data_IF_696662212188
#
_entry.id   IF_696662212188
#
_cell.length_a   1.000
_cell.length_b   1.000
_cell.length_c   1.000
_cell.angle_alpha   90.00
_cell.angle_beta   90.00
_cell.angle_gamma   90.00
#
_symmetry.space_group_name_H-M   'P 1'
#
loop_
_entity.id
_entity.type
_entity.pdbx_description
1 polymer ?
#
# COMPACT_ATOMS: atom_id res chain seq x y z
N UNK A 1 -14.69 29.60 -22.25
CA UNK A 1 -14.94 28.28 -22.98
C UNK A 1 -12.89 27.44 -23.04
N UNK A 2 -11.67 28.79 -22.57
CA UNK A 2 -10.95 28.12 -22.66
C UNK A 2 -10.12 27.85 -21.19
N UNK A 3 -10.97 28.13 -20.27
CA UNK A 3 -10.86 27.55 -18.46
C UNK A 3 -11.01 26.19 -18.70
N UNK A 4 -12.42 25.82 -19.32
CA UNK A 4 -12.68 24.37 -19.37
C UNK A 4 -11.89 23.69 -19.58
N UNK A 5 -11.15 23.84 -21.43
CA UNK A 5 -9.84 23.37 -21.69
C UNK A 5 -8.70 22.77 -21.20
N UNK A 6 -8.10 23.99 -19.92
CA UNK A 6 -7.16 24.03 -18.90
C UNK A 6 -7.60 23.15 -17.96
N UNK A 7 -8.81 22.89 -16.88
CA UNK A 7 -9.29 22.42 -16.61
C UNK A 7 -9.18 20.39 -16.54
N UNK A 8 -9.47 20.46 -17.88
CA UNK A 8 -9.91 18.85 -18.36
C UNK A 8 -8.76 18.59 -18.21
N UNK A 9 -7.50 19.13 -19.52
CA UNK A 9 -6.18 18.99 -19.46
C UNK A 9 -5.31 18.38 -17.84
N UNK A 10 -6.32 18.87 -16.60
CA UNK A 10 -5.22 18.99 -15.14
C UNK A 10 -6.21 17.35 -14.68
N UNK A 11 -7.02 17.06 -15.23
CA UNK A 11 -7.64 16.03 -14.65
C UNK A 11 -7.28 14.75 -15.45
N UNK A 12 -6.30 14.49 -16.56
CA UNK A 12 -5.90 13.58 -16.71
C UNK A 12 -4.94 12.57 -16.29
N UNK A 13 -4.40 13.74 -15.33
CA UNK A 13 -3.08 12.90 -14.20
C UNK A 13 -3.48 11.72 -13.77
N UNK A 14 -4.42 11.48 -13.22
CA UNK A 14 -4.57 10.40 -12.97
C UNK A 14 -4.07 8.91 -13.58
N UNK A 15 -3.24 8.38 -13.07
CA UNK A 15 -2.41 7.20 -13.56
C UNK A 15 -3.57 6.36 -13.82
N UNK A 16 -3.54 6.17 -15.31
CA UNK A 16 -4.36 4.74 -15.83
C UNK A 16 -3.36 3.36 -15.95
N UNK A 17 -3.62 2.76 -14.49
CA UNK A 17 -3.08 1.48 -14.13
C UNK A 17 -3.17 0.55 -14.92
N UNK A 18 -2.45 0.34 -16.24
CA UNK A 18 -2.33 -0.61 -16.95
C UNK A 18 -2.94 -2.11 -16.96
N UNK A 19 -4.65 -2.54 -17.01
CA UNK A 19 -4.97 -3.93 -16.02
C UNK A 19 -4.33 -4.75 -16.82
N UNK A 20 -3.66 -4.64 -17.73
CA UNK A 20 -3.22 -5.94 -18.32
C UNK A 20 -1.64 -5.56 -18.76
N UNK A 21 -0.39 -5.53 -18.09
CA UNK A 21 0.77 -5.21 -17.89
C UNK A 21 2.03 -6.63 -18.61
N UNK A 22 1.37 -7.98 -18.35
CA UNK A 22 1.44 -8.60 -19.24
C UNK A 22 0.88 -9.70 -20.32
N UNK A 23 -0.31 -8.85 -20.57
CA UNK A 23 -0.75 -9.13 -22.03
C UNK A 23 -1.70 -10.25 -21.94
N UNK A 24 -1.81 -11.20 -20.70
CA UNK A 24 -2.96 -12.05 -20.01
C UNK A 24 -3.11 -11.41 -18.74
N UNK A 25 -4.58 -11.22 -18.52
CA UNK A 25 -4.78 -10.86 -16.92
C UNK A 25 -4.86 -12.28 -16.00
N UNK A 26 -4.77 -13.27 -16.51
CA UNK A 26 -4.40 -14.49 -15.55
C UNK A 26 -3.20 -14.44 -15.12
N UNK A 27 -1.96 -14.42 -15.65
CA UNK A 27 -1.00 -13.73 -14.94
C UNK A 27 -0.63 -12.84 -14.15
N UNK A 28 -1.79 -11.54 -14.46
CA UNK A 28 -1.37 -10.24 -13.94
C UNK A 28 -2.39 -10.68 -12.31
N UNK A 29 -3.10 -11.77 -12.48
CA UNK A 29 -3.97 -11.77 -11.09
C UNK A 29 -3.31 -12.72 -10.11
N UNK A 30 -1.95 -13.50 -10.75
CA UNK A 30 -0.98 -14.77 -10.33
C UNK A 30 -0.39 -13.83 -9.31
N UNK A 31 0.24 -12.82 -10.22
CA UNK A 31 1.56 -12.08 -10.09
C UNK A 31 0.95 -11.22 -8.69
N UNK A 32 -0.48 -10.38 -8.65
CA UNK A 32 -0.90 -9.56 -7.81
C UNK A 32 -0.89 -10.48 -5.93
N UNK A 33 -0.92 -11.74 -6.53
CA UNK A 33 -1.11 -12.74 -5.29
C UNK A 33 0.49 -12.83 -4.59
N UNK A 34 1.60 -12.54 -5.08
CA UNK A 34 2.69 -13.09 -5.15
C UNK A 34 2.87 -12.34 -3.10
N UNK A 35 2.48 -11.07 -2.86
CA UNK A 35 2.47 -10.29 -1.46
C UNK A 35 1.48 -10.97 -0.66
N UNK A 36 0.59 -11.52 -1.20
CA UNK A 36 -0.23 -12.15 -0.08
C UNK A 36 0.35 -13.59 0.53
N UNK A 37 0.89 -14.48 -0.79
CA UNK A 37 1.32 -15.77 -0.49
C UNK A 37 2.47 -15.59 0.27
N UNK A 38 3.77 -14.60 -0.03
CA UNK A 38 4.91 -14.18 1.13
C UNK A 38 4.38 -13.76 2.41
N UNK A 39 2.98 -13.09 3.31
CA UNK A 39 2.72 -12.71 3.95
C UNK A 39 2.32 -14.22 4.71
N UNK A 40 1.79 -15.22 4.35
CA UNK A 40 1.17 -16.36 4.57
C UNK A 40 2.05 -16.85 5.00
N UNK A 41 3.62 -17.46 4.03
CA UNK A 41 4.64 -17.91 4.07
C UNK A 41 5.39 -17.67 5.36
N UNK A 42 5.24 -15.98 5.74
CA UNK A 42 5.94 -15.46 6.91
C UNK A 42 5.35 -15.89 8.19
N UNK A 43 3.95 -15.83 8.43
CA UNK A 43 3.24 -15.93 9.43
C UNK A 43 3.39 -17.42 9.80
N UNK A 44 2.83 -18.59 8.32
CA UNK A 44 2.01 -19.88 8.98
C UNK A 44 3.49 -21.10 8.85
N UNK A 45 4.34 -20.64 8.27
CA UNK A 45 5.79 -21.49 7.70
C UNK A 45 6.60 -20.86 8.59
N UNK A 46 7.21 -19.85 8.79
CA UNK A 46 8.27 -19.25 9.34
C UNK A 46 7.75 -18.90 10.90
N UNK A 47 6.73 -18.85 10.79
CA UNK A 47 6.23 -18.07 12.21
C UNK A 47 7.14 -16.97 13.43
N UNK A 48 6.87 -16.17 12.50
CA UNK A 48 7.71 -14.58 12.67
C UNK A 48 6.90 -13.93 13.36
N UNK A 49 7.28 -13.10 14.53
CA UNK A 49 6.52 -12.20 14.79
C UNK A 49 5.47 -11.14 13.91
N UNK A 50 4.49 -10.82 14.05
CA UNK A 50 3.64 -9.95 13.05
C UNK A 50 3.68 -8.85 12.49
N UNK A 51 4.21 -8.00 13.48
CA UNK A 51 5.27 -6.83 13.26
C UNK A 51 6.15 -7.16 12.25
N UNK A 52 7.01 -7.88 12.45
CA UNK A 52 8.19 -7.81 11.17
C UNK A 52 7.65 -8.71 10.08
N UNK A 53 7.23 -9.96 9.64
CA UNK A 53 6.01 -10.24 8.72
C UNK A 53 5.37 -8.97 7.99
N UNK A 54 5.00 -8.75 8.73
CA UNK A 54 3.97 -6.88 7.72
C UNK A 54 5.20 -6.08 7.47
N UNK A 55 6.21 -5.82 7.52
CA UNK A 55 7.08 -4.80 7.43
C UNK A 55 8.26 -5.40 6.50
N UNK A 56 8.39 -6.90 6.42
CA UNK A 56 9.33 -7.68 5.03
C UNK A 56 7.83 -7.52 3.99
N UNK A 57 6.85 -8.22 4.18
CA UNK A 57 5.91 -8.17 3.49
C UNK A 57 5.60 -6.84 2.49
N UNK A 58 5.50 -6.24 3.25
CA UNK A 58 5.01 -4.56 2.58
C UNK A 58 6.66 -4.06 1.51
N UNK A 59 7.70 -4.24 1.98
CA UNK A 59 8.91 -4.70 1.38
C UNK A 59 8.50 -5.12 -0.12
N UNK A 60 8.45 -6.42 -0.24
CA UNK A 60 8.06 -7.36 -0.74
C UNK A 60 6.92 -6.63 -1.75
N UNK A 61 6.26 -6.54 -1.23
CA UNK A 61 5.02 -5.61 -2.36
C UNK A 61 5.61 -4.16 -3.30
N UNK A 62 6.45 -3.34 -2.48
CA UNK A 62 7.17 -2.23 -3.28
C UNK A 62 7.89 -2.79 -4.12
N UNK A 63 8.94 -3.89 -4.24
CA UNK A 63 9.35 -4.47 -5.18
C UNK A 63 8.82 -4.68 -6.51
N UNK A 64 7.65 -5.39 -6.12
CA UNK A 64 6.95 -6.31 -7.04
C UNK A 64 6.01 -5.23 -7.52
N UNK A 65 5.52 -4.34 -6.93
CA UNK A 65 4.79 -3.08 -7.77
C UNK A 65 5.56 -1.60 -8.91
N UNK A 66 7.15 -1.54 -8.49
CA UNK A 66 7.81 -1.43 -9.05
C UNK A 66 8.60 -2.24 -10.43
N UNK A 67 8.88 -3.55 -9.86
CA UNK A 67 9.42 -4.34 -11.11
C UNK A 67 8.59 -5.15 -12.25
N UNK A 68 6.93 -5.42 -11.62
CA UNK A 68 6.11 -5.97 -12.62
C UNK A 68 5.38 -5.32 -13.19
N UNK A 69 4.71 -3.87 -12.34
CA UNK A 69 3.62 -2.70 -13.16
C UNK A 69 4.29 -1.91 -13.54
N UNK A 70 5.76 -1.71 -13.22
CA UNK A 70 6.70 -0.16 -14.02
C UNK A 70 5.91 0.90 -12.86
N UNK A 71 5.35 0.81 -11.69
CA UNK A 71 5.36 1.63 -11.07
C UNK A 71 6.54 2.91 -10.70
N UNK A 72 6.24 4.02 -10.38
CA UNK A 72 7.38 5.23 -10.57
C UNK A 72 8.00 4.97 -9.44
N UNK A 73 9.25 4.69 -8.68
CA UNK A 73 9.39 4.56 -7.26
C UNK A 73 9.02 5.49 -6.68
N UNK A 74 9.26 6.73 -7.08
CA UNK A 74 8.89 7.96 -5.42
C UNK A 74 7.26 7.63 -5.92
N UNK A 75 6.38 7.44 -6.50
CA UNK A 75 5.15 7.47 -6.64
C UNK A 75 4.47 6.31 -5.02
N UNK A 76 4.90 5.18 -5.56
CA UNK A 76 4.80 3.96 -4.62
C UNK A 76 5.78 4.42 -3.36
N UNK A 77 6.59 4.81 -2.62
CA UNK A 77 7.33 4.74 -1.89
C UNK A 77 6.16 5.99 -0.83
N UNK A 78 6.03 6.98 -1.86
CA UNK A 78 4.69 7.63 -1.08
C UNK A 78 3.65 7.55 -0.61
N UNK A 79 3.41 6.56 -1.88
CA UNK A 79 1.54 5.71 -1.39
C UNK A 79 1.81 5.09 -0.29
N UNK A 80 2.64 3.97 -0.19
CA UNK A 80 3.48 3.57 0.81
C UNK A 80 3.94 4.38 2.45
N UNK A 81 4.49 5.20 2.22
CA UNK A 81 4.32 5.72 3.77
C UNK A 81 3.12 6.58 4.42
N UNK A 82 2.35 7.26 3.41
CA UNK A 82 0.82 7.61 3.34
C UNK A 82 -0.07 6.69 3.98
N UNK A 83 0.03 5.60 3.65
CA UNK A 83 -0.47 4.48 3.86
C UNK A 83 -0.44 3.81 5.28
N UNK A 84 1.08 3.79 6.01
CA UNK A 84 1.29 3.49 6.76
C UNK A 84 1.21 4.48 8.03
N UNK A 85 1.06 5.69 7.66
CA UNK A 85 1.09 6.70 8.81
C UNK A 85 -0.47 7.04 8.98
N UNK A 86 -1.39 6.74 7.88
CA UNK A 86 -2.82 7.14 7.84
C UNK A 86 -3.45 5.78 9.17
N UNK A 87 -2.72 4.88 8.56
CA UNK A 87 -2.87 3.01 9.26
C UNK A 87 -2.42 3.60 10.64
N UNK A 88 -1.41 3.84 11.01
CA UNK A 88 -0.95 4.12 12.45
C UNK A 88 -1.70 4.94 13.15
N UNK A 89 -2.32 6.14 12.40
CA UNK A 89 -3.08 7.25 13.02
C UNK A 89 -4.33 6.63 13.24
N UNK A 90 -5.19 5.42 12.65
CA UNK A 90 -6.55 4.98 12.93
C UNK A 90 -6.48 4.31 14.19
N UNK A 91 -5.04 4.14 14.46
CA UNK A 91 -5.03 2.83 15.65
C UNK A 91 -4.86 3.78 16.93
N UNK A 92 -3.72 4.93 16.52
CA UNK A 92 -3.44 5.79 17.77
C UNK A 92 -4.69 6.00 18.66
N UNK A 93 -5.75 6.58 18.17
CA UNK A 93 -7.07 7.55 18.27
C UNK A 93 -7.46 6.50 19.63
N UNK A 94 -8.00 5.14 19.05
CA UNK A 94 -7.98 4.07 19.91
C UNK A 94 -7.66 4.23 21.56
N UNK A 95 -5.79 4.24 21.53
CA UNK A 95 -5.22 3.65 22.48
C UNK A 95 -5.43 5.00 23.26
N UNK A 96 -5.44 6.44 22.78
CA UNK A 96 -5.71 7.66 22.96
C UNK A 96 -6.61 7.43 23.61
N UNK A 97 -8.46 7.17 23.33
CA UNK A 97 -9.53 7.59 23.98
C UNK A 97 -10.15 6.51 25.22
N UNK A 98 -8.74 5.43 25.91
CA UNK A 98 -8.65 4.27 26.60
C UNK A 98 -7.81 5.05 27.65
N UNK A 99 -7.39 6.09 27.86
CA UNK A 99 -6.60 6.73 28.72
C UNK A 99 -7.07 7.23 29.79
N UNK A 100 -6.93 6.11 30.89
CA UNK A 100 -8.22 6.56 32.25
C UNK A 100 -7.97 8.26 32.47
N UNK A 101 -8.68 8.93 33.04
CA UNK A 101 -8.33 9.89 33.72
C UNK A 101 -7.54 9.72 34.61
N UNK A 102 -6.48 11.17 34.55
CA UNK A 102 -5.24 10.38 35.76
C UNK A 102 -5.79 11.46 37.25
N UNK A 103 -6.46 10.36 38.07
CA UNK A 103 -7.17 11.22 38.81
C UNK A 103 -5.70 11.60 39.96
N UNK A 104 -5.32 12.75 40.22
CA UNK A 104 -4.69 13.29 41.42
C UNK A 104 -5.31 12.93 42.47
N UNK A 105 -4.81 12.20 42.92
CA UNK A 105 -5.57 11.91 44.81
C UNK A 105 -4.19 13.15 45.66
#
# INVERSE_FOLDING_TARGET
MFIFKILYRKMIWVFAQPLNPTGNVVLTIIASLIPLIALFIMLAVLRFSAWLASLIGSIITIIVAVSLWGAPPSGTVKAWLIGALVGSWNISWIVFGDFPPITFS
#
